data_IF_512456709307
#
_entry.id   IF_512456709307
#
_cell.length_a   1.000
_cell.length_b   1.000
_cell.length_c   1.000
_cell.angle_alpha   90.00
_cell.angle_beta   90.00
_cell.angle_gamma   90.00
#
_symmetry.space_group_name_H-M   'P 1'
#
loop_
_entity.id
_entity.type
_entity.pdbx_description
1 polymer ?
#
# COMPACT_ATOMS: atom_id res chain seq x y z
N UNK A 1 -14.54 -25.42 -68.85
CA UNK A 1 -13.47 -25.30 -67.45
C UNK A 1 -13.51 -23.69 -66.89
N UNK A 2 -14.71 -23.94 -65.62
CA UNK A 2 -14.22 -22.72 -64.48
C UNK A 2 -13.45 -23.37 -63.02
N UNK A 3 -12.41 -22.68 -63.27
CA UNK A 3 -11.75 -23.22 -62.17
C UNK A 3 -11.94 -22.37 -60.62
N UNK A 4 -12.62 -22.99 -59.61
CA UNK A 4 -12.96 -22.17 -58.15
C UNK A 4 -11.70 -22.66 -57.53
N UNK A 5 -11.84 -20.69 -56.99
CA UNK A 5 -10.43 -20.62 -56.43
C UNK A 5 -11.02 -20.33 -55.15
N UNK A 6 -10.93 -21.48 -53.92
CA UNK A 6 -11.40 -21.62 -52.71
C UNK A 6 -10.29 -20.24 -51.78
N UNK A 7 -10.70 -19.23 -51.44
CA UNK A 7 -9.79 -18.63 -50.23
C UNK A 7 -10.23 -18.87 -49.07
N UNK A 8 -9.53 -20.12 -48.28
CA UNK A 8 -9.33 -19.82 -46.60
C UNK A 8 -9.20 -18.42 -45.86
N UNK A 9 -10.01 -18.01 -45.14
CA UNK A 9 -9.59 -16.95 -44.78
C UNK A 9 -9.04 -17.52 -43.50
N UNK A 10 -8.01 -17.23 -42.72
CA UNK A 10 -7.26 -18.03 -41.63
C UNK A 10 -7.82 -16.52 -40.67
N UNK A 11 -8.64 -17.02 -39.95
CA UNK A 11 -8.87 -16.08 -38.22
C UNK A 11 -7.94 -16.61 -37.58
N UNK A 12 -6.56 -14.87 -37.57
CA UNK A 12 -6.07 -15.10 -36.42
C UNK A 12 -6.77 -14.51 -35.23
N UNK A 13 -6.66 -15.34 -34.05
CA UNK A 13 -7.11 -15.29 -32.61
C UNK A 13 -6.27 -14.94 -32.23
N UNK A 14 -5.65 -13.22 -32.41
CA UNK A 14 -5.19 -12.23 -31.52
C UNK A 14 -5.67 -12.96 -29.70
N UNK A 15 -5.47 -14.25 -29.30
CA UNK A 15 -6.09 -13.95 -27.56
C UNK A 15 -5.12 -12.98 -26.68
N UNK A 16 -5.68 -11.89 -26.36
CA UNK A 16 -5.04 -10.91 -25.84
C UNK A 16 -4.92 -11.42 -24.44
N UNK A 17 -3.64 -11.95 -24.16
CA UNK A 17 -2.92 -12.25 -22.78
C UNK A 17 -3.14 -11.04 -21.61
N UNK A 18 -3.65 -11.51 -20.73
CA UNK A 18 -3.36 -10.17 -19.56
C UNK A 18 -2.23 -10.65 -19.41
N UNK A 19 -1.89 -9.60 -19.66
CA UNK A 19 -0.19 -8.99 -19.16
C UNK A 19 -0.59 -8.32 -17.81
N UNK A 20 0.20 -8.69 -17.09
CA UNK A 20 0.55 -8.12 -15.71
C UNK A 20 1.35 -7.15 -15.83
N UNK A 21 0.75 -5.65 -15.59
CA UNK A 21 0.71 -4.50 -16.15
C UNK A 21 1.77 -3.96 -14.46
N UNK A 22 3.25 -2.91 -14.95
CA UNK A 22 3.21 -2.93 -13.80
C UNK A 22 3.10 -1.05 -14.10
N UNK A 23 2.55 -0.39 -13.14
CA UNK A 23 2.53 1.27 -13.39
C UNK A 23 3.27 2.15 -12.06
N UNK A 24 4.17 2.44 -12.78
CA UNK A 24 5.20 3.72 -12.37
C UNK A 24 4.98 4.94 -11.49
N UNK A 25 5.00 5.22 -11.02
CA UNK A 25 5.45 7.32 -10.83
C UNK A 25 6.69 7.62 -10.54
N UNK A 26 7.63 8.62 -10.43
CA UNK A 26 8.68 9.31 -10.07
C UNK A 26 8.13 10.19 -9.27
N UNK A 27 8.97 10.29 -8.05
CA UNK A 27 9.32 11.64 -7.36
C UNK A 27 9.53 13.03 -8.31
N UNK A 28 9.46 14.42 -8.06
CA UNK A 28 9.53 15.32 -9.28
C UNK A 28 11.03 15.61 -9.87
N UNK A 29 11.87 15.23 -8.45
CA UNK A 29 13.61 14.97 -8.45
C UNK A 29 14.29 13.97 -8.82
N UNK A 30 13.47 12.54 -9.52
CA UNK A 30 13.31 11.74 -9.88
C UNK A 30 14.04 10.22 -9.02
N UNK A 31 14.55 10.66 -7.70
CA UNK A 31 15.07 9.53 -7.00
C UNK A 31 14.24 8.70 -6.23
N UNK A 32 12.64 8.89 -6.15
CA UNK A 32 11.94 8.04 -5.74
C UNK A 32 10.99 7.17 -7.28
N UNK A 33 11.02 6.26 -6.97
CA UNK A 33 10.63 5.65 -8.12
C UNK A 33 9.67 4.57 -7.47
N UNK A 34 8.46 4.42 -7.33
CA UNK A 34 7.44 3.87 -6.60
C UNK A 34 6.27 2.99 -7.80
N UNK A 35 6.39 1.72 -7.60
CA UNK A 35 5.55 0.74 -8.69
C UNK A 35 4.28 -0.04 -7.97
N UNK A 36 3.28 -0.45 -8.43
CA UNK A 36 1.89 -0.79 -8.47
C UNK A 36 1.74 -1.81 -9.75
N UNK A 37 2.15 -3.19 -8.78
CA UNK A 37 1.75 -4.06 -9.61
C UNK A 37 0.51 -4.79 -9.56
N UNK A 38 -0.26 -5.40 -10.69
CA UNK A 38 -1.24 -5.74 -10.83
C UNK A 38 -1.32 -7.11 -11.58
N UNK A 39 -0.66 -8.27 -10.95
CA UNK A 39 -0.40 -9.38 -11.82
C UNK A 39 -1.43 -10.23 -11.23
N UNK A 40 -1.37 -11.34 -9.92
CA UNK A 40 -1.70 -11.88 -9.34
C UNK A 40 -1.89 -11.43 -8.56
N UNK A 41 -1.33 -10.42 -7.74
CA UNK A 41 -2.20 -9.66 -6.52
C UNK A 41 -1.90 -8.65 -6.59
N UNK A 42 -2.57 -7.05 -6.01
CA UNK A 42 -2.23 -5.73 -6.25
C UNK A 42 -0.75 -5.77 -4.90
N UNK A 43 0.34 -5.14 -5.74
CA UNK A 43 1.26 -5.17 -4.41
C UNK A 43 1.92 -3.85 -4.75
N UNK A 44 2.84 -3.26 -3.74
CA UNK A 44 3.51 -1.57 -3.97
C UNK A 44 5.11 -2.10 -3.63
N UNK A 45 5.59 -1.70 -4.74
CA UNK A 45 7.47 -1.49 -4.38
C UNK A 45 8.01 0.16 -4.27
N UNK A 46 8.79 0.22 -3.98
CA UNK A 46 9.56 1.58 -4.50
C UNK A 46 11.25 1.71 -4.10
N UNK A 47 11.82 2.19 -5.32
CA UNK A 47 13.22 2.16 -5.09
C UNK A 47 13.88 3.84 -4.56
N UNK A 48 14.94 4.10 -3.96
CA UNK A 48 15.41 5.10 -3.75
C UNK A 48 16.85 5.37 -4.79
N UNK A 49 16.99 6.17 -5.51
CA UNK A 49 19.04 6.35 -6.47
C UNK A 49 18.65 4.67 -6.72
N UNK A 50 17.95 4.86 -7.00
CA UNK A 50 17.62 2.91 -7.76
C UNK A 50 17.98 1.51 -6.81
N UNK A 51 18.24 2.05 -5.75
CA UNK A 51 18.24 0.79 -4.68
C UNK A 51 16.59 0.93 -3.84
N UNK A 52 16.07 -0.60 -4.17
CA UNK A 52 15.01 -1.58 -3.73
C UNK A 52 15.03 -1.12 -2.17
N UNK A 53 14.25 0.30 -1.59
CA UNK A 53 14.19 0.19 0.11
C UNK A 53 12.75 -0.30 0.54
N UNK A 54 11.56 -0.84 -0.24
CA UNK A 54 10.52 -1.58 -0.35
C UNK A 54 9.96 -2.71 -1.04
N UNK A 55 10.56 -3.89 -1.18
CA UNK A 55 9.81 -5.34 -1.80
C UNK A 55 8.42 -5.22 -2.34
N UNK A 56 7.96 -5.79 -3.01
CA UNK A 56 6.85 -6.40 -3.98
C UNK A 56 6.02 -6.68 -2.45
N UNK A 57 4.41 -5.72 -1.76
CA UNK A 57 4.24 -5.67 -0.41
C UNK A 57 3.06 -5.83 -0.87
N UNK A 58 2.30 -6.78 -0.56
CA UNK A 58 0.86 -6.96 -0.76
C UNK A 58 0.14 -6.14 0.09
N UNK A 59 -1.03 -4.99 -1.20
CA UNK A 59 -1.78 -4.02 -0.32
C UNK A 59 -3.28 -4.56 -0.78
N UNK A 60 -4.56 -4.48 -0.20
CA UNK A 60 -5.78 -4.90 -0.80
C UNK A 60 -6.88 -4.04 0.21
N UNK A 61 -7.92 -4.29 0.05
CA UNK A 61 -9.29 -3.88 0.89
C UNK A 61 -10.37 -5.37 0.62
N UNK A 62 -10.39 -5.77 1.74
CA UNK A 62 -11.81 -7.07 2.11
C UNK A 62 -12.94 -6.05 2.37
N UNK A 63 -13.87 -6.39 1.75
CA UNK A 63 -15.44 -5.61 1.50
C UNK A 63 -16.49 -7.31 2.24
N UNK A 64 -17.74 -6.95 2.80
CA UNK A 64 -18.46 -7.39 3.26
C UNK A 64 -19.38 -8.13 1.99
N UNK A 65 -18.88 -7.83 1.07
CA UNK A 65 -19.74 -8.23 0.13
C UNK A 65 -18.65 -9.73 -1.21
N UNK A 66 -17.82 -10.19 0.36
CA UNK A 66 -16.18 -10.57 -0.45
C UNK A 66 -15.60 -10.66 -1.14
N UNK A 67 -15.53 -9.34 -2.11
CA UNK A 67 -14.77 -8.43 -2.81
C UNK A 67 -13.75 -8.60 -2.12
N UNK A 68 -12.45 -8.76 -2.58
CA UNK A 68 -10.57 -8.68 -2.23
C UNK A 68 -10.22 -7.99 -3.11
N UNK A 69 -9.85 -6.74 -3.06
CA UNK A 69 -9.29 -5.80 -4.17
C UNK A 69 -8.03 -6.29 -3.74
N UNK A 70 -7.22 -6.67 -3.46
CA UNK A 70 -6.22 -7.26 -3.77
C UNK A 70 -5.86 -8.21 -4.54
N UNK A 71 -6.72 -8.77 -4.66
CA UNK A 71 -6.87 -10.27 -5.64
C UNK A 71 -6.87 -10.17 -6.76
N UNK A 72 -5.98 -10.43 -7.75
CA UNK A 72 -6.71 -10.33 -9.72
C UNK A 72 -7.36 -9.19 -9.97
N UNK A 73 -6.66 -7.98 -9.65
CA UNK A 73 -6.96 -6.75 -9.61
C UNK A 73 -7.58 -6.47 -11.70
N UNK A 74 -8.52 -5.83 -11.64
CA UNK A 74 -9.29 -5.95 -13.32
C UNK A 74 -8.63 -4.41 -13.55
N UNK A 75 -8.01 -3.51 -13.96
CA UNK A 75 -7.78 -2.63 -14.39
C UNK A 75 -8.66 -2.04 -15.52
N UNK A 76 -9.34 -0.89 -15.65
CA UNK A 76 -10.19 -0.47 -16.24
C UNK A 76 -9.45 1.04 -17.06
N UNK A 77 -8.64 2.04 -16.44
CA UNK A 77 -7.97 3.16 -16.77
C UNK A 77 -6.99 2.98 -16.19
N UNK A 78 -6.07 4.24 -16.12
CA UNK A 78 -5.05 4.55 -15.77
C UNK A 78 -4.69 6.64 -16.37
N UNK A 79 -4.49 6.81 -15.42
CA UNK A 79 -4.18 8.56 -15.21
C UNK A 79 -2.79 8.61 -14.61
N UNK A 80 -2.15 9.31 -15.07
CA UNK A 80 -0.66 9.59 -14.54
C UNK A 80 -0.69 11.58 -14.40
N UNK A 81 -0.12 11.74 -13.55
CA UNK A 81 -0.53 13.41 -13.44
C UNK A 81 0.46 14.19 -12.71
N UNK A 82 0.82 15.80 -13.10
CA UNK A 82 2.22 16.20 -12.37
C UNK A 82 1.29 16.98 -11.61
N UNK A 83 1.55 16.97 -9.95
CA UNK A 83 0.91 18.08 -9.55
C UNK A 83 1.65 19.20 -8.74
N UNK A 84 1.81 20.52 -8.36
CA UNK A 84 2.36 21.38 -7.55
C UNK A 84 1.26 22.22 -6.94
N UNK A 85 1.06 21.90 -5.83
CA UNK A 85 0.42 22.38 -5.12
C UNK A 85 1.35 23.80 -3.75
N UNK A 86 0.02 24.62 -3.05
CA UNK A 86 0.55 24.99 -1.90
C UNK A 86 -0.41 24.81 -0.75
N UNK A 87 -0.13 24.30 0.50
CA UNK A 87 -1.29 23.69 1.41
C UNK A 87 -0.96 25.11 2.64
N UNK A 88 -2.22 25.59 3.11
CA UNK A 88 -2.05 26.62 3.66
C UNK A 88 -2.28 25.51 5.23
N UNK A 89 -0.96 25.53 6.12
CA UNK A 89 -1.41 24.75 7.37
C UNK A 89 -1.28 25.87 8.37
N UNK A 90 -1.83 26.42 8.78
CA UNK A 90 -2.11 27.93 9.90
C UNK A 90 -1.68 27.56 11.20
N UNK A 91 -1.61 26.27 11.78
CA UNK A 91 -1.22 25.61 12.75
C UNK A 91 -0.20 24.80 13.10
N UNK A 92 0.28 24.74 11.78
CA UNK A 92 2.14 23.99 11.96
C UNK A 92 2.56 25.42 11.83
N UNK A 93 4.41 24.63 12.10
CA UNK A 93 5.25 25.58 12.26
C UNK A 93 5.60 26.21 10.91
N UNK A 94 5.38 25.65 9.90
CA UNK A 94 5.39 26.55 8.57
C UNK A 94 3.96 26.98 7.81
N UNK A 95 3.49 27.67 8.15
CA UNK A 95 2.18 28.44 7.68
C UNK A 95 1.82 27.60 6.23
N UNK A 96 2.94 28.11 5.53
CA UNK A 96 2.42 27.64 4.20
C UNK A 96 3.31 26.25 3.62
N UNK A 97 2.81 25.35 2.81
CA UNK A 97 4.12 23.98 2.28
C UNK A 97 3.66 23.81 0.89
N UNK A 98 4.60 24.36 0.52
CA UNK A 98 4.97 23.82 -1.20
C UNK A 98 5.43 22.50 -1.47
N UNK A 99 4.41 21.65 -2.17
CA UNK A 99 4.06 19.84 -2.52
C UNK A 99 4.42 20.03 -4.13
N UNK A 100 5.12 19.34 -4.06
CA UNK A 100 4.94 18.75 -5.87
C UNK A 100 4.83 17.16 -5.48
N UNK A 101 4.50 16.33 -6.77
CA UNK A 101 4.31 15.10 -6.80
C UNK A 101 3.75 14.42 -8.36
N UNK A 102 4.27 13.54 -8.69
CA UNK A 102 3.70 12.71 -9.59
C UNK A 102 2.54 11.74 -8.96
N UNK A 103 1.09 11.65 -9.70
CA UNK A 103 0.24 10.85 -9.09
C UNK A 103 -0.13 9.80 -10.40
N UNK A 104 -0.37 8.46 -9.88
CA UNK A 104 -1.42 7.44 -10.79
C UNK A 104 -2.27 7.29 -10.09
N UNK A 105 -3.15 7.14 -10.79
CA UNK A 105 -4.99 7.38 -10.49
C UNK A 105 -5.29 6.35 -11.57
N UNK A 106 -5.69 5.15 -10.85
CA UNK A 106 -5.02 3.86 -11.10
C UNK A 106 -7.16 3.06 -11.19
N UNK A 107 -7.75 3.69 -12.01
CA UNK A 107 -10.12 2.85 -11.81
C UNK A 107 -10.07 1.05 -11.69
N UNK A 108 -10.19 0.53 -11.34
CA UNK A 108 -10.97 -1.14 -11.43
C UNK A 108 -11.84 -0.88 -11.66
N UNK A 109 -12.33 -1.87 -12.99
CA UNK A 109 -13.70 -2.56 -13.15
C UNK A 109 -15.09 -2.55 -11.96
N UNK A 110 -14.77 -3.07 -11.32
CA UNK A 110 -15.00 -3.18 -9.92
C UNK A 110 -15.80 -1.76 -9.46
N UNK A 111 -15.57 -0.34 -10.03
CA UNK A 111 -15.61 0.65 -9.32
C UNK A 111 -15.17 1.15 -8.23
N UNK A 112 -13.71 0.74 -7.67
CA UNK A 112 -13.05 0.98 -6.95
C UNK A 112 -11.77 1.32 -7.80
N UNK A 113 -10.59 2.26 -6.90
CA UNK A 113 -9.82 2.67 -7.56
C UNK A 113 -8.35 2.74 -7.06
N UNK A 114 -7.32 3.50 -7.05
CA UNK A 114 -6.17 3.58 -5.94
C UNK A 114 -5.53 4.97 -6.46
N UNK A 115 -4.84 5.39 -5.58
CA UNK A 115 -4.16 6.77 -5.97
C UNK A 115 -2.87 6.12 -5.24
N UNK A 116 -2.11 6.05 -6.11
CA UNK A 116 -0.41 6.48 -5.81
C UNK A 116 0.18 7.76 -6.19
N UNK A 117 0.59 8.40 -4.88
CA UNK A 117 1.48 9.24 -5.22
C UNK A 117 3.28 9.48 -4.92
N UNK A 118 4.19 9.90 -5.56
CA UNK A 118 5.50 10.15 -5.27
C UNK A 118 6.23 10.85 -4.76
N UNK A 119 6.14 11.69 -3.77
CA UNK A 119 6.99 12.82 -3.55
C UNK A 119 8.52 12.64 -3.53
N UNK A 120 9.00 13.92 -3.26
CA UNK A 120 10.66 13.92 -3.29
C UNK A 120 11.17 13.12 -1.52
N UNK A 121 10.16 13.06 -0.70
CA UNK A 121 10.56 12.70 0.72
C UNK A 121 10.06 10.93 0.70
N UNK A 122 8.91 10.71 -0.40
CA UNK A 122 8.41 9.75 0.30
C UNK A 122 7.55 9.39 -1.37
N UNK A 123 6.12 8.16 -0.49
CA UNK A 123 5.52 7.30 -1.52
C UNK A 123 4.09 7.37 -0.29
N UNK A 124 2.59 7.80 -0.97
CA UNK A 124 1.54 7.90 -0.57
C UNK A 124 0.47 6.70 -1.39
N UNK A 125 -0.19 5.97 -0.59
CA UNK A 125 -1.42 5.38 -1.66
C UNK A 125 -2.37 5.40 -1.16
N UNK A 126 -3.75 5.59 -1.27
CA UNK A 126 -5.20 5.15 -0.99
C UNK A 126 -6.13 4.28 -1.61
N UNK A 127 -7.25 3.50 -1.30
CA UNK A 127 -7.68 3.05 -1.96
C UNK A 127 -9.26 4.37 -1.95
N UNK A 128 -9.80 4.13 -2.74
CA UNK A 128 -11.11 4.99 -3.13
C UNK A 128 -12.29 4.38 -3.34
N UNK A 129 -13.37 4.66 -3.69
CA UNK A 129 -14.85 4.14 -4.15
C UNK A 129 -15.61 5.02 -4.85
N UNK A 130 -15.64 5.05 -6.54
CA UNK A 130 -17.16 5.50 -6.51
C UNK A 130 -18.70 4.87 -6.56
N UNK A 131 -19.02 3.88 -6.36
CA UNK A 131 -19.89 3.20 -5.74
C UNK A 131 -20.70 4.14 -5.06
N UNK A 132 -22.11 4.26 -5.61
CA UNK A 132 -23.26 4.85 -4.38
C UNK A 132 -23.50 4.15 -3.39
N UNK A 133 -23.92 4.64 -1.92
CA UNK A 133 -24.42 3.62 -1.40
C UNK A 133 -23.39 3.24 0.13
N UNK A 134 -23.82 2.78 1.00
CA UNK A 134 -22.65 2.24 2.03
C UNK A 134 -21.47 1.08 1.37
N UNK A 135 -20.47 1.44 1.68
CA UNK A 135 -19.39 0.02 1.73
C UNK A 135 -19.00 -0.17 2.88
N UNK A 136 -18.99 -1.26 3.42
CA UNK A 136 -18.69 -2.30 4.39
C UNK A 136 -17.48 -2.58 4.57
N UNK A 137 -16.44 -2.31 4.81
CA UNK A 137 -14.89 -2.89 5.14
C UNK A 137 -14.75 -3.89 6.00
N UNK A 138 -14.29 -4.92 5.67
CA UNK A 138 -14.15 -6.18 7.08
C UNK A 138 -12.53 -5.79 7.30
N UNK A 139 -11.55 -6.13 6.24
CA UNK A 139 -10.06 -5.85 6.17
C UNK A 139 -9.32 -5.28 5.64
N UNK A 140 -8.29 -4.66 6.02
CA UNK A 140 -7.08 -4.54 4.85
C UNK A 140 -6.29 -4.99 5.03
N UNK A 141 -5.21 -5.19 3.82
CA UNK A 141 -4.24 -5.99 3.69
C UNK A 141 -2.91 -4.77 3.68
N UNK A 142 -1.99 -4.49 4.27
CA UNK A 142 -0.53 -4.29 3.92
C UNK A 142 0.11 -5.10 4.59
N UNK A 143 1.08 -5.88 3.86
CA UNK A 143 2.37 -6.38 4.03
C UNK A 143 3.68 -5.86 3.40
N UNK A 144 4.36 -4.92 4.48
CA UNK A 144 5.22 -4.17 3.81
C UNK A 144 6.48 -4.92 4.26
N UNK A 145 7.30 -5.89 3.38
CA UNK A 145 8.39 -6.47 3.22
C UNK A 145 9.48 -5.45 2.56
N UNK A 146 10.89 -5.58 3.96
CA UNK A 146 11.75 -4.86 3.67
C UNK A 146 13.08 -6.01 3.36
N UNK A 147 13.10 -7.31 3.90
CA UNK A 147 14.58 -8.36 4.34
C UNK A 147 14.57 -8.16 5.63
N UNK A 148 14.59 -9.76 5.99
CA UNK A 148 15.02 -10.09 7.42
C UNK A 148 15.82 -9.77 8.16
N UNK A 149 16.69 -9.18 7.78
CA UNK A 149 17.71 -8.70 8.33
C UNK A 149 17.97 -7.22 9.21
N UNK A 150 16.97 -6.65 8.42
CA UNK A 150 16.75 -5.08 8.64
C UNK A 150 16.59 -4.83 10.35
N UNK A 151 17.10 -3.63 10.19
CA UNK A 151 17.15 -2.97 11.96
C UNK A 151 15.69 -1.74 11.38
N UNK A 152 14.61 -2.42 12.68
CA UNK A 152 13.56 -1.64 12.97
C UNK A 152 13.81 -0.72 14.30
N UNK A 153 13.22 0.09 14.28
CA UNK A 153 12.60 1.02 15.81
C UNK A 153 11.10 0.89 15.88
N UNK A 154 10.17 -0.09 16.61
CA UNK A 154 9.29 -0.47 16.88
C UNK A 154 8.83 0.16 17.81
N UNK A 155 7.50 0.96 18.35
CA UNK A 155 7.23 1.33 19.59
C UNK A 155 5.69 0.33 19.92
N UNK A 156 6.14 -0.57 20.83
CA UNK A 156 5.12 -1.60 20.99
C UNK A 156 4.19 -1.60 21.90
N UNK A 157 2.95 -2.14 21.82
CA UNK A 157 2.18 -1.58 22.99
C UNK A 157 2.19 -1.92 24.45
N UNK A 158 1.92 -1.29 25.47
CA UNK A 158 2.19 -1.68 26.73
C UNK A 158 1.31 -2.64 27.53
N UNK A 159 0.32 -3.05 26.58
CA UNK A 159 -1.00 -3.79 27.30
C UNK A 159 -0.94 -5.11 26.30
N UNK A 160 -0.48 -5.87 26.37
CA UNK A 160 -0.67 -7.31 25.32
C UNK A 160 -1.50 -8.05 24.92
N UNK A 161 -2.20 -7.91 26.56
CA UNK A 161 -3.70 -7.93 26.30
C UNK A 161 -4.70 -7.64 26.03
N UNK A 162 -4.80 -6.20 25.89
CA UNK A 162 -5.45 -5.14 25.23
C UNK A 162 -4.81 -4.37 24.45
N UNK A 163 -4.22 -4.88 23.51
CA UNK A 163 -3.23 -4.14 22.39
C UNK A 163 -3.70 -3.02 21.83
N UNK A 164 -5.14 -2.84 21.20
CA UNK A 164 -5.95 -1.55 20.93
C UNK A 164 -6.40 -0.15 21.82
N UNK A 165 -6.31 -1.22 23.08
CA UNK A 165 -7.16 -0.24 24.03
C UNK A 165 -6.30 0.91 24.62
N UNK A 166 -5.31 0.67 24.74
CA UNK A 166 -4.33 1.55 25.61
C UNK A 166 -3.04 2.07 24.66
N UNK A 167 -2.93 3.23 24.51
CA UNK A 167 -1.88 3.97 24.27
C UNK A 167 -0.51 3.59 22.88
N UNK A 168 -0.26 4.92 22.64
CA UNK A 168 0.33 5.13 21.83
C UNK A 168 2.16 6.23 21.95
N UNK A 169 2.14 5.56 23.77
CA UNK A 169 3.14 5.95 24.07
C UNK A 169 3.95 5.41 24.14
N UNK A 170 5.49 4.61 24.43
CA UNK A 170 5.80 3.79 24.63
C UNK A 170 7.58 4.64 24.03
N UNK A 171 8.57 3.55 24.50
CA UNK A 171 9.87 3.94 24.01
C UNK A 171 9.97 2.80 22.73
N UNK A 172 11.24 3.88 21.75
CA UNK A 172 10.96 2.80 20.77
C UNK A 172 12.36 1.58 21.19
N UNK A 173 11.94 0.34 20.37
CA UNK A 173 12.90 -0.55 20.62
C UNK A 173 13.22 -0.62 19.13
N UNK A 174 14.92 -1.18 19.34
CA UNK A 174 15.34 -1.17 17.98
C UNK A 174 15.91 -2.92 18.38
N UNK A 175 15.19 -3.22 17.28
CA UNK A 175 15.66 -5.10 16.92
C UNK A 175 15.42 -5.07 15.40
N UNK A 176 16.37 -6.39 14.55
CA UNK A 176 15.67 -6.93 13.42
C UNK A 176 14.44 -7.50 13.38
N UNK A 177 13.90 -7.43 11.62
CA UNK A 177 12.81 -8.08 11.70
C UNK A 177 12.23 -9.37 11.95
N UNK A 178 14.06 -10.07 12.09
CA UNK A 178 13.92 -11.80 11.84
C UNK A 178 13.71 -12.27 13.51
N UNK A 179 13.78 -11.20 14.07
CA UNK A 179 13.99 -11.42 15.75
C UNK A 179 12.53 -10.48 16.28
N UNK A 180 11.71 -9.58 15.44
CA UNK A 180 10.67 -8.68 16.11
C UNK A 180 9.87 -9.67 17.15
N UNK A 181 9.31 -8.84 18.05
CA UNK A 181 8.14 -9.41 19.33
C UNK A 181 7.02 -9.56 17.98
N UNK A 182 5.94 -10.73 18.15
CA UNK A 182 5.02 -10.54 17.94
C UNK A 182 3.86 -9.31 18.25
N UNK A 183 3.73 -9.15 18.78
CA UNK A 183 3.58 -7.84 19.79
C UNK A 183 3.23 -6.54 18.63
N UNK A 184 1.67 -5.67 19.09
CA UNK A 184 1.44 -5.07 18.09
C UNK A 184 2.12 -3.65 18.49
N UNK A 185 3.29 -2.76 17.19
CA UNK A 185 3.72 -2.11 16.80
C UNK A 185 3.00 -0.60 16.61
N UNK A 186 2.25 0.15 17.12
CA UNK A 186 1.99 1.55 16.56
C UNK A 186 2.87 2.46 15.79
N UNK A 187 1.99 3.54 14.77
CA UNK A 187 2.76 4.04 13.89
C UNK A 187 3.58 5.38 14.90
N UNK A 188 4.42 6.18 14.50
CA UNK A 188 5.07 5.74 13.08
C UNK A 188 6.20 4.46 13.48
N UNK A 189 6.86 3.79 12.61
CA UNK A 189 7.46 2.66 12.02
C UNK A 189 8.18 2.55 11.74
N UNK A 190 10.13 3.06 11.67
CA UNK A 190 10.96 3.47 11.09
C UNK A 190 11.73 2.12 11.06
N UNK A 191 12.51 1.57 9.50
CA UNK A 191 12.88 0.40 9.42
C UNK A 191 14.30 1.36 8.55
N UNK A 192 15.64 0.82 9.23
CA UNK A 192 16.75 0.90 8.12
C UNK A 192 17.21 0.53 7.15
N UNK A 193 16.89 0.90 6.07
CA UNK A 193 17.24 -0.04 4.73
C UNK A 193 18.55 0.61 4.15
N UNK A 194 19.44 0.54 4.67
CA UNK A 194 21.08 1.26 4.68
C UNK A 194 21.42 2.78 3.87
N UNK A 195 21.31 2.82 2.86
CA UNK A 195 21.00 3.79 2.05
C UNK A 195 19.86 4.89 2.54
N UNK A 196 18.66 4.63 2.65
CA UNK A 196 18.46 5.26 3.43
C UNK A 196 17.19 4.36 4.27
N UNK A 197 16.62 5.60 5.31
CA UNK A 197 15.35 4.69 6.61
C UNK A 197 14.46 5.31 5.90
N UNK A 198 13.16 4.25 6.05
CA UNK A 198 11.84 4.10 5.68
C UNK A 198 11.01 4.20 6.85
N UNK A 199 10.26 5.34 6.71
CA UNK A 199 9.17 5.43 8.08
C UNK A 199 8.13 5.19 7.13
N UNK A 200 7.24 4.19 8.41
CA UNK A 200 5.57 3.95 7.83
C UNK A 200 5.00 4.78 8.88
N UNK A 201 3.87 5.73 8.02
CA UNK A 201 3.32 6.00 8.98
C UNK A 201 1.57 6.40 7.86
N UNK A 202 0.72 7.06 8.82
CA UNK A 202 -0.72 7.40 8.23
C UNK A 202 -0.64 8.83 8.43
N UNK A 203 -1.89 8.96 7.54
CA UNK A 203 -2.72 10.64 7.59
C UNK A 203 -3.91 10.47 6.74
N UNK A 204 -4.75 11.49 7.14
CA UNK A 204 -5.97 11.90 6.81
C UNK A 204 -6.97 10.58 7.39
N UNK A 205 -6.83 10.29 7.83
CA UNK A 205 -7.94 8.95 9.08
C UNK A 205 -9.26 9.65 9.19
N UNK A 206 -10.15 9.59 8.16
CA UNK A 206 -11.65 9.91 8.30
C UNK A 206 -12.87 8.85 8.56
N UNK A 207 -13.17 8.71 9.85
CA UNK A 207 -14.10 7.92 10.11
C UNK A 207 -13.43 6.18 9.41
N UNK A 208 -12.01 5.86 9.67
CA UNK A 208 -11.59 4.73 9.34
C UNK A 208 -10.47 4.42 10.72
N UNK A 209 -10.45 3.14 11.23
CA UNK A 209 -9.36 2.49 11.94
C UNK A 209 -8.01 3.04 11.99
N UNK A 210 -7.30 3.27 12.92
CA UNK A 210 -5.63 3.22 12.52
C UNK A 210 -5.01 2.05 12.49
N UNK A 211 -3.93 2.06 11.68
CA UNK A 211 -3.55 0.97 11.59
C UNK A 211 -1.89 0.68 12.60
N UNK A 212 -2.30 -0.41 12.87
CA UNK A 212 -0.78 -1.18 13.39
C UNK A 212 -0.17 -1.89 12.90
N UNK A 213 1.07 -2.17 13.34
CA UNK A 213 1.61 -3.77 12.81
C UNK A 213 2.32 -4.23 13.35
N UNK A 214 2.42 -5.62 12.87
CA UNK A 214 3.05 -7.00 13.37
C UNK A 214 3.78 -7.45 12.54
N UNK A 215 4.65 -7.87 13.49
CA UNK A 215 6.57 -8.85 12.71
C UNK A 215 6.04 -9.69 13.13
N UNK A 216 6.39 -10.88 12.35
CA UNK A 216 7.15 -12.01 12.38
C UNK A 216 5.34 -13.24 12.74
N UNK A 217 4.67 -12.97 11.70
CA UNK A 217 3.10 -13.05 12.34
C UNK A 217 3.24 -14.95 11.36
N UNK A 218 4.18 -14.67 11.02
CA UNK A 218 4.62 -16.41 10.18
C UNK A 218 5.85 -16.64 9.99
N UNK A 219 6.05 -17.71 9.72
CA UNK A 219 7.80 -18.13 9.09
C UNK A 219 7.86 -17.78 7.86
N UNK A 220 7.11 -17.95 7.14
CA UNK A 220 7.63 -16.59 5.53
C UNK A 220 7.87 -14.77 5.95
N UNK A 221 6.84 -14.69 6.82
CA UNK A 221 7.26 -13.25 7.42
C UNK A 221 8.21 -12.77 7.87
N UNK A 222 8.81 -13.67 8.87
CA UNK A 222 10.21 -13.97 9.62
C UNK A 222 11.08 -13.80 8.14
N UNK A 223 11.27 -14.63 7.22
CA UNK A 223 11.89 -14.99 6.28
C UNK A 223 12.32 -13.87 5.57
N UNK A 224 11.11 -13.11 5.55
CA UNK A 224 11.11 -12.13 4.27
C UNK A 224 11.18 -10.54 4.86
N UNK A 225 11.35 -10.21 6.57
CA UNK A 225 10.73 -9.19 7.09
C UNK A 225 9.66 -8.49 6.71
N UNK A 226 8.31 -8.53 6.68
CA UNK A 226 7.16 -8.59 6.66
C UNK A 226 6.58 -7.70 8.27
N UNK A 227 6.51 -6.88 7.99
CA UNK A 227 5.49 -5.77 8.64
C UNK A 227 3.83 -6.13 8.11
N UNK A 228 3.36 -6.48 8.49
CA UNK A 228 1.48 -6.71 8.56
C UNK A 228 0.72 -5.72 9.54
N UNK A 229 -0.13 -5.32 8.35
CA UNK A 229 -1.12 -4.06 9.34
C UNK A 229 -2.04 -5.16 10.25
N UNK A 230 -2.62 -4.68 10.97
CA UNK A 230 -3.65 -4.96 12.07
C UNK A 230 -4.24 -3.83 12.06
N UNK A 231 -5.46 -3.69 12.37
CA UNK A 231 -6.57 -2.77 12.81
C UNK A 231 -7.64 -3.52 14.14
N UNK A 232 -7.86 -2.55 14.98
CA UNK A 232 -8.51 -2.89 16.23
C UNK A 232 -10.41 -3.20 15.42
N UNK A 233 -10.77 -4.33 16.10
CA UNK A 233 -11.95 -5.27 15.34
C UNK A 233 -13.15 -3.90 15.47
N UNK A 234 -14.07 -3.50 14.63
CA UNK A 234 -15.08 -2.79 14.89
C UNK A 234 -16.12 -3.41 16.33
N UNK A 235 -16.44 -2.43 17.00
CA UNK A 235 -16.96 -2.74 18.06
C UNK A 235 -18.29 -3.33 17.96
N UNK A 236 -18.84 -4.21 17.98
CA UNK A 236 -20.31 -4.73 18.01
C UNK A 236 -21.41 -3.92 18.80
N UNK A 237 -20.95 -3.37 20.04
CA UNK A 237 -22.04 -2.50 20.46
C UNK A 237 -21.22 -1.37 21.25
N UNK A 238 -21.36 -0.39 20.62
CA UNK A 238 -20.69 1.02 21.80
C UNK A 238 -22.40 0.53 23.31
N UNK A 239 -21.33 0.30 24.46
CA UNK A 239 -22.43 0.80 25.49
C UNK A 239 -21.94 1.78 26.00
N UNK A 240 -22.73 2.99 25.93
CA UNK A 240 -22.71 4.56 26.71
C UNK A 240 -23.42 4.71 27.97
#
# INVERSE_FOLDING_TARGET
>A
MVKKLFFIATLLYIGATASAENYQVKSPDGKIVAELSTDKALSLSFKYNGSKLLQESSIGVVLSDGMDLGKNPKVASRKISNHRETIQAPFYRQPSIETSYQELNLKLKNGFGIILRAYDEGVAYRFYTQRKGKTIILNETAAYQFGKDKKAWLPYTTTPEKPFAMAFQNIYHETRLDTAKQDLAFLPATIDCGKAKVTILESDLQNYPGMWLKANGSKQDQEKGILRAAFAPYPKEMAY
#
